data_IF_244292133012
#
_entry.id   IF_244292133012
#
_cell.length_a   1.000
_cell.length_b   1.000
_cell.length_c   1.000
_cell.angle_alpha   90.00
_cell.angle_beta   90.00
_cell.angle_gamma   90.00
#
_symmetry.space_group_name_H-M   'P 1'
#
loop_
_entity.id
_entity.type
_entity.pdbx_description
1 polymer ?
#
# COMPACT_ATOMS: atom_id res chain seq x y z
N UNK A 1 -18.90 3.32 35.18
CA UNK A 1 -17.95 2.49 34.38
C UNK A 1 -16.81 3.10 33.41
N UNK A 2 -15.91 2.36 33.47
CA UNK A 2 -14.85 3.13 33.50
C UNK A 2 -14.55 2.59 31.94
N UNK A 3 -14.49 4.44 31.17
CA UNK A 3 -14.25 4.57 29.67
C UNK A 3 -12.79 4.22 29.46
N UNK A 4 -12.35 2.95 29.03
CA UNK A 4 -11.93 2.26 28.44
C UNK A 4 -11.52 2.85 27.02
N UNK A 5 -10.07 4.21 27.25
CA UNK A 5 -9.87 4.86 25.72
C UNK A 5 -8.55 3.85 25.01
N UNK A 6 -9.11 2.95 24.12
CA UNK A 6 -8.14 2.26 23.36
C UNK A 6 -7.61 3.25 22.18
N UNK A 7 -6.46 3.32 22.37
CA UNK A 7 -5.24 4.29 21.32
C UNK A 7 -4.55 3.45 20.46
N UNK A 8 -4.99 3.70 19.21
CA UNK A 8 -4.49 2.92 18.38
C UNK A 8 -2.58 2.98 18.36
N UNK A 9 -2.47 1.42 18.21
CA UNK A 9 -0.85 1.27 18.11
C UNK A 9 -0.51 0.73 17.17
N UNK A 10 1.52 0.87 16.71
CA UNK A 10 1.62 0.52 15.44
C UNK A 10 1.83 -1.06 16.12
N UNK A 11 1.62 -2.40 15.21
CA UNK A 11 2.55 -3.75 15.20
C UNK A 11 3.75 -3.79 14.98
N UNK A 12 4.28 -2.73 15.25
CA UNK A 12 6.01 -2.80 15.29
C UNK A 12 6.36 -1.75 16.48
N UNK A 13 5.60 -1.30 17.00
CA UNK A 13 6.03 -0.72 18.32
C UNK A 13 6.71 -0.91 19.10
N UNK A 14 6.80 -2.35 19.46
CA UNK A 14 7.39 -3.01 20.39
C UNK A 14 8.87 -3.87 19.58
N UNK A 15 8.37 -4.19 18.43
CA UNK A 15 9.60 -4.91 17.80
C UNK A 15 10.56 -3.73 17.42
N UNK A 16 10.26 -2.72 16.44
CA UNK A 16 10.62 -1.79 15.98
C UNK A 16 11.90 -0.98 16.93
N UNK A 17 13.39 -1.47 16.95
CA UNK A 17 13.98 -0.54 17.68
C UNK A 17 14.96 0.20 16.97
N UNK A 18 15.09 1.42 16.79
CA UNK A 18 16.01 2.77 15.52
C UNK A 18 17.01 2.74 16.17
N UNK A 19 17.97 2.46 15.29
CA UNK A 19 18.98 2.68 15.72
C UNK A 19 20.16 2.15 13.97
N UNK A 20 21.47 2.36 13.83
CA UNK A 20 22.35 1.80 13.07
C UNK A 20 22.40 0.84 13.19
N UNK A 21 22.70 -0.77 12.37
CA UNK A 21 23.09 -2.05 12.51
C UNK A 21 24.04 -2.48 11.74
N UNK A 22 24.84 -3.51 11.77
CA UNK A 22 25.81 -3.69 11.42
C UNK A 22 27.44 -3.13 11.74
N UNK A 23 28.38 -2.60 10.58
CA UNK A 23 29.53 -1.74 10.73
C UNK A 23 28.96 -0.57 10.92
N UNK A 24 30.07 -0.17 11.97
CA UNK A 24 29.78 1.18 12.44
C UNK A 24 30.71 2.78 12.04
N UNK A 25 31.45 2.07 11.11
CA UNK A 25 32.50 3.26 10.44
C UNK A 25 32.18 3.66 9.39
N UNK A 26 30.92 2.67 8.70
CA UNK A 26 30.66 2.60 7.21
C UNK A 26 29.49 3.47 6.72
N UNK A 27 29.32 4.32 6.35
CA UNK A 27 28.26 5.06 5.89
C UNK A 27 26.84 4.00 5.49
N UNK A 28 25.32 3.92 6.48
CA UNK A 28 24.81 2.89 5.66
C UNK A 28 23.98 3.02 4.65
N UNK A 29 23.93 1.84 3.88
CA UNK A 29 23.50 1.57 2.57
C UNK A 29 21.76 1.09 2.25
N UNK A 30 21.64 1.03 3.13
CA UNK A 30 20.18 0.53 3.26
C UNK A 30 19.72 1.08 4.57
N UNK A 31 18.64 1.88 4.25
CA UNK A 31 17.92 2.64 5.07
C UNK A 31 15.96 1.45 5.63
N UNK A 32 15.21 1.82 6.58
CA UNK A 32 14.30 1.19 6.83
C UNK A 32 13.63 1.77 7.79
N UNK A 33 12.14 2.22 7.62
CA UNK A 33 11.40 2.96 7.85
C UNK A 33 9.83 3.03 8.29
N UNK A 34 9.49 2.55 9.16
CA UNK A 34 7.81 2.04 9.39
C UNK A 34 6.85 3.60 8.65
N UNK A 35 6.06 3.12 8.52
CA UNK A 35 5.01 4.38 7.79
C UNK A 35 3.90 3.76 8.61
N UNK A 36 3.31 5.04 8.90
CA UNK A 36 2.09 4.98 10.11
C UNK A 36 1.53 5.48 9.37
N UNK A 37 0.56 5.79 10.18
CA UNK A 37 -1.51 6.62 9.55
C UNK A 37 -1.96 6.49 8.24
N UNK A 38 -1.71 5.79 7.62
CA UNK A 38 -2.16 5.00 6.38
C UNK A 38 -3.20 4.44 5.79
N UNK A 39 -4.17 4.33 5.16
CA UNK A 39 -5.16 3.62 4.88
C UNK A 39 -4.94 2.80 3.37
N UNK A 40 -5.33 1.47 4.20
CA UNK A 40 -5.29 0.16 2.67
C UNK A 40 -6.58 -0.35 2.65
N UNK A 41 -6.97 0.58 1.30
CA UNK A 41 -8.57 0.13 1.17
C UNK A 41 -8.24 -1.29 -0.08
N UNK A 42 -9.04 -2.99 0.07
CA UNK A 42 -8.89 -3.28 -1.22
C UNK A 42 -10.75 -3.18 -1.88
N UNK A 43 -10.33 -3.14 -2.85
CA UNK A 43 -11.07 -2.88 -3.96
C UNK A 43 -11.80 -4.24 -4.80
N UNK A 44 -12.57 -4.52 -4.90
CA UNK A 44 -13.09 -5.95 -5.74
C UNK A 44 -14.18 -5.95 -6.41
N UNK A 45 -14.10 -5.78 -7.84
CA UNK A 45 -15.40 -5.74 -8.48
C UNK A 45 -16.70 -6.95 -8.37
N UNK A 46 -17.66 -6.43 -8.54
CA UNK A 46 -18.87 -7.48 -8.12
C UNK A 46 -19.21 -7.98 -9.81
N UNK A 47 -19.33 -9.28 -9.44
CA UNK A 47 -19.50 -10.00 -11.25
C UNK A 47 -19.86 -9.02 -12.05
N UNK A 48 -19.17 -9.07 -13.54
CA UNK A 48 -19.67 -8.29 -14.49
C UNK A 48 -19.45 -7.12 -14.32
N UNK A 49 -18.95 -6.49 -13.21
CA UNK A 49 -18.42 -5.02 -12.78
C UNK A 49 -17.74 -4.43 -13.16
N UNK A 50 -16.71 -4.94 -14.03
CA UNK A 50 -15.34 -4.31 -14.00
C UNK A 50 -15.41 -3.28 -15.15
N UNK A 51 -16.13 -3.26 -16.18
CA UNK A 51 -16.50 -1.60 -16.80
C UNK A 51 -16.87 -0.49 -15.61
N UNK A 52 -18.00 -0.91 -15.25
CA UNK A 52 -18.45 0.34 -14.02
C UNK A 52 -17.54 0.54 -12.82
N UNK A 53 -16.36 -0.93 -12.19
CA UNK A 53 -15.88 -0.34 -11.84
C UNK A 53 -14.17 0.56 -12.39
N UNK A 54 -13.96 -0.01 -12.92
CA UNK A 54 -13.01 1.06 -13.80
C UNK A 54 -12.88 2.41 -14.02
N UNK A 55 -14.43 3.04 -14.66
CA UNK A 55 -15.45 4.30 -14.68
C UNK A 55 -15.09 5.00 -13.56
N UNK A 56 -15.49 3.56 -12.45
CA UNK A 56 -15.97 5.13 -11.03
C UNK A 56 -14.13 5.37 -10.23
N UNK A 57 -13.50 4.22 -10.78
CA UNK A 57 -12.00 4.26 -10.52
C UNK A 57 -11.51 6.04 -11.16
N UNK A 58 -11.05 5.88 -12.62
CA UNK A 58 -11.13 7.31 -13.42
C UNK A 58 -12.08 8.06 -12.94
N UNK A 59 -13.22 8.46 -12.53
CA UNK A 59 -13.89 9.57 -12.06
C UNK A 59 -13.24 10.09 -10.94
N UNK A 60 -12.85 9.14 -9.88
CA UNK A 60 -12.82 9.60 -8.50
C UNK A 60 -11.56 9.85 -8.68
N UNK A 61 -10.21 9.59 -8.74
CA UNK A 61 -8.94 9.52 -9.05
C UNK A 61 -8.27 9.84 -9.70
N UNK A 62 -8.63 10.22 -11.27
CA UNK A 62 -8.30 10.63 -12.24
C UNK A 62 -7.12 9.52 -13.14
N UNK A 63 -7.24 8.21 -12.19
CA UNK A 63 -6.22 7.14 -12.96
C UNK A 63 -6.89 5.84 -13.18
N UNK A 64 -6.66 5.10 -14.35
CA UNK A 64 -7.32 3.72 -14.93
C UNK A 64 -6.96 3.26 -13.53
N UNK A 65 -7.82 2.19 -13.23
CA UNK A 65 -7.63 0.97 -12.15
C UNK A 65 -6.29 -0.08 -12.76
N UNK A 66 -5.31 -0.50 -12.12
CA UNK A 66 -4.28 -1.26 -12.77
C UNK A 66 -4.83 -2.80 -13.60
N UNK A 67 -4.89 -3.01 -14.48
CA UNK A 67 -5.21 -4.34 -15.21
C UNK A 67 -4.25 -5.10 -15.09
N UNK A 68 -2.85 -5.11 -15.17
CA UNK A 68 -1.84 -6.16 -15.08
C UNK A 68 -1.56 -6.31 -13.50
N UNK A 69 -0.45 -7.14 -12.92
CA UNK A 69 0.72 -6.80 -11.91
C UNK A 69 1.51 -5.88 -11.68
N UNK A 70 0.88 -4.42 -11.42
CA UNK A 70 1.57 -3.20 -11.43
C UNK A 70 0.76 -1.82 -10.34
N UNK A 71 1.82 -1.33 -9.77
CA UNK A 71 1.31 -0.06 -9.27
C UNK A 71 1.15 0.82 -10.26
N UNK A 72 -0.23 2.16 -9.91
CA UNK A 72 -0.04 3.49 -10.72
C UNK A 72 -0.48 4.32 -9.58
N UNK A 73 0.28 5.62 -9.51
CA UNK A 73 -0.05 6.73 -8.36
C UNK A 73 -0.18 7.99 -8.91
N UNK A 74 -1.01 8.61 -8.25
CA UNK A 74 -1.21 10.05 -8.07
C UNK A 74 -0.49 10.70 -7.01
N UNK A 75 -0.34 11.96 -6.76
CA UNK A 75 -0.10 12.75 -5.98
C UNK A 75 -0.54 12.03 -4.31
N UNK A 76 -2.02 11.65 -4.06
CA UNK A 76 -1.98 11.57 -3.10
C UNK A 76 -2.97 10.23 -2.78
N UNK A 77 -2.80 9.31 -3.81
CA UNK A 77 -3.22 7.98 -3.61
C UNK A 77 -2.59 7.16 -4.68
N UNK A 78 -2.30 5.49 -4.36
CA UNK A 78 -1.60 5.12 -5.19
C UNK A 78 -2.22 3.33 -5.36
N UNK A 79 -2.61 3.02 -6.60
CA UNK A 79 -3.57 1.48 -6.60
C UNK A 79 -2.81 0.93 -7.19
N UNK A 80 -2.67 -0.28 -6.34
CA UNK A 80 -1.31 -1.65 -6.55
C UNK A 80 -3.03 -2.62 -7.08
N UNK A 81 -2.21 -3.29 -8.42
CA UNK A 81 -2.87 -4.56 -8.81
C UNK A 81 -3.08 -5.44 -7.31
N UNK A 82 -3.96 -6.32 -7.28
CA UNK A 82 -4.06 -7.34 -6.61
C UNK A 82 -4.86 -8.81 -7.64
N UNK A 83 -5.22 -8.91 -8.15
CA UNK A 83 -5.66 -9.51 -9.40
C UNK A 83 -6.86 -9.15 -9.92
N UNK A 84 -7.03 -10.15 -10.76
CA UNK A 84 -8.26 -9.63 -12.03
C UNK A 84 -9.53 -8.91 -11.56
N UNK A 85 -9.69 -7.75 -12.39
CA UNK A 85 -10.70 -7.05 -11.03
C UNK A 85 -11.08 -6.58 -9.89
N UNK A 86 -9.36 -6.79 -8.93
CA UNK A 86 -9.10 -6.32 -7.81
C UNK A 86 -7.96 -5.79 -7.50
N UNK A 87 -8.26 -4.47 -6.81
CA UNK A 87 -6.90 -3.77 -6.67
C UNK A 87 -7.06 -3.12 -4.91
N UNK A 88 -5.94 -2.74 -4.58
CA UNK A 88 -6.15 -1.62 -3.46
C UNK A 88 -5.85 -0.78 -3.46
N UNK A 89 -6.20 0.26 -2.74
CA UNK A 89 -6.33 1.56 -2.62
C UNK A 89 -5.31 1.88 -1.49
N UNK A 90 -4.46 2.64 -1.41
CA UNK A 90 -2.72 2.88 -0.38
C UNK A 90 -2.99 4.37 -0.61
N UNK A 91 -3.41 5.12 0.36
CA UNK A 91 -3.27 6.23 0.65
C UNK A 91 -2.72 7.10 1.80
N UNK A 92 -2.45 8.49 2.24
CA UNK A 92 -2.30 8.75 3.26
C UNK A 92 -3.26 9.86 3.90
N UNK A 93 -3.61 10.43 5.08
CA UNK A 93 -4.42 11.70 5.57
C UNK A 93 -6.05 11.78 5.30
N UNK A 94 -6.61 10.43 5.54
CA UNK A 94 -7.82 10.66 5.94
C UNK A 94 -8.69 10.33 4.59
N UNK A 95 -8.05 10.92 2.91
CA UNK A 95 -8.67 11.23 2.40
C UNK A 95 -9.52 10.09 1.39
N UNK A 96 -9.14 8.84 1.77
CA UNK A 96 -9.39 7.60 0.63
C UNK A 96 -10.01 6.45 1.46
N UNK A 97 -10.74 6.83 2.90
CA UNK A 97 -11.16 5.91 3.88
C UNK A 97 -12.55 4.93 3.06
N UNK A 98 -12.51 3.97 4.02
CA UNK A 98 -13.86 3.18 3.36
C UNK A 98 -14.96 3.54 3.31
N UNK A 99 -15.00 4.69 4.40
CA UNK A 99 -16.93 5.03 4.26
C UNK A 99 -16.62 6.35 3.30
N UNK A 100 -15.88 6.79 2.56
CA UNK A 100 -15.76 7.49 1.52
C UNK A 100 -16.10 7.19 -0.14
N UNK A 101 -15.09 5.82 -0.02
CA UNK A 101 -14.88 4.68 -1.17
C UNK A 101 -15.85 4.16 -1.34
N UNK A 102 -16.70 3.88 0.02
CA UNK A 102 -18.38 2.82 -0.43
C UNK A 102 -19.37 3.52 -1.29
N UNK A 103 -19.41 5.51 -1.09
CA UNK A 103 -20.09 5.86 -2.00
C UNK A 103 -19.83 5.56 -3.75
N UNK A 104 -18.47 5.99 -3.78
CA UNK A 104 -18.17 5.88 -5.00
C UNK A 104 -18.08 4.34 -5.69
N UNK A 105 -17.87 3.25 -5.34
CA UNK A 105 -17.69 1.92 -5.70
C UNK A 105 -19.34 1.14 -4.92
N UNK A 106 -20.18 1.54 -4.41
CA UNK A 106 -21.66 1.01 -4.05
C UNK A 106 -22.41 0.21 -4.82
N UNK A 107 -22.04 0.48 -6.59
CA UNK A 107 -22.80 -0.02 -7.59
C UNK A 107 -22.10 -1.04 -8.71
N UNK A 108 -20.51 -0.82 -8.35
CA UNK A 108 -19.78 -2.08 -8.95
C UNK A 108 -18.72 -2.76 -8.12
N UNK A 109 -18.86 -2.14 -6.39
CA UNK A 109 -17.34 -3.47 -5.92
C UNK A 109 -18.12 -3.78 -4.43
N UNK A 110 -17.20 -4.29 -3.98
CA UNK A 110 -17.24 -4.83 -2.36
C UNK A 110 -15.99 -4.35 -2.15
N UNK A 111 -16.20 -3.64 -0.85
CA UNK A 111 -14.41 -2.67 -0.28
C UNK A 111 -14.40 -3.65 1.50
N UNK A 112 -13.03 -3.93 1.49
CA UNK A 112 -12.48 -3.65 2.33
C UNK A 112 -11.67 -3.29 2.97
N UNK A 113 -11.39 -2.98 4.26
CA UNK A 113 -10.61 -2.21 5.05
C UNK A 113 -8.90 -3.55 5.54
N UNK A 114 -8.31 -2.48 4.84
CA UNK A 114 -6.82 -3.65 5.26
C UNK A 114 -5.57 -2.87 6.03
N UNK A 115 -6.43 -1.82 6.62
CA UNK A 115 -5.53 -0.67 6.98
C UNK A 115 -4.68 -1.07 8.44
N UNK A 116 -5.15 -2.03 9.38
CA UNK A 116 -4.66 -2.74 10.44
C UNK A 116 -4.08 -4.17 9.71
N UNK A 117 -4.36 -4.39 8.83
CA UNK A 117 -3.75 -6.17 8.62
C UNK A 117 -2.40 -5.96 8.24
N UNK A 118 -1.87 -5.23 8.02
CA UNK A 118 -0.32 -5.07 7.11
C UNK A 118 0.46 -3.67 7.61
N UNK A 119 1.77 -4.05 7.82
CA UNK A 119 2.57 -3.16 8.40
C UNK A 119 3.29 -2.52 6.88
N UNK A 120 3.56 -1.37 7.29
CA UNK A 120 4.31 -0.87 5.83
C UNK A 120 5.25 -0.25 5.96
N UNK A 121 6.43 -0.91 5.41
CA UNK A 121 7.82 -0.58 5.77
C UNK A 121 8.78 -0.09 4.33
N UNK A 122 8.64 1.25 4.01
CA UNK A 122 10.06 1.57 2.78
C UNK A 122 11.72 1.51 3.37
N UNK A 123 11.76 0.73 1.99
CA UNK A 123 13.10 0.71 1.87
C UNK A 123 13.83 1.34 1.15
N UNK A 124 15.20 2.31 1.24
CA UNK A 124 15.43 2.94 0.49
C UNK A 124 16.80 2.67 0.55
N UNK A 125 18.05 3.60 0.06
CA UNK A 125 19.40 3.32 -0.31
C UNK A 125 19.89 2.62 -1.03
N UNK A 126 21.18 2.62 -1.25
CA UNK A 126 22.03 1.76 -2.73
C UNK A 126 22.34 0.78 -2.70
N UNK A 127 21.87 0.01 -1.65
CA UNK A 127 21.96 -1.29 -1.45
C UNK A 127 20.39 -1.73 -0.91
N UNK A 128 19.64 -1.41 -1.08
CA UNK A 128 18.19 -1.84 -1.05
C UNK A 128 17.69 -2.83 -1.66
N UNK A 129 17.69 -3.08 -3.22
CA UNK A 129 17.67 -4.01 -4.23
C UNK A 129 18.35 -5.87 -3.45
N UNK A 130 20.25 -5.35 -3.26
CA UNK A 130 20.75 -6.62 -3.30
C UNK A 130 19.87 -7.09 -1.46
N UNK A 131 19.92 -6.28 -0.78
CA UNK A 131 19.09 -6.74 0.60
C UNK A 131 18.15 -7.78 -0.11
N UNK A 132 16.90 -6.59 -0.71
CA UNK A 132 15.98 -7.71 -0.85
C UNK A 132 15.90 -8.74 -1.82
N UNK A 133 17.00 -8.87 -2.94
CA UNK A 133 17.22 -10.45 -3.57
C UNK A 133 17.66 -11.39 -2.71
N UNK A 134 17.75 -11.28 -1.44
CA UNK A 134 18.24 -12.24 -0.15
C UNK A 134 16.68 -12.75 0.12
N UNK A 135 15.48 -12.03 0.06
CA UNK A 135 14.66 -11.99 0.87
C UNK A 135 13.33 -12.49 -0.15
N UNK A 136 13.76 -12.42 -1.40
CA UNK A 136 12.43 -12.20 -2.46
C UNK A 136 12.95 -13.28 -3.68
N UNK A 137 11.81 -13.74 -4.05
CA UNK A 137 11.91 -14.43 -5.16
C UNK A 137 12.14 -14.17 -6.91
N UNK A 138 11.14 -12.97 -6.57
CA UNK A 138 10.96 -11.66 -7.65
C UNK A 138 12.10 -11.42 -8.00
N UNK A 139 12.76 -11.28 -9.55
CA UNK A 139 13.40 -10.40 -10.00
C UNK A 139 13.62 -9.18 -10.40
N UNK A 140 14.78 -8.60 -9.28
CA UNK A 140 14.18 -6.66 -8.48
C UNK A 140 15.16 -6.21 -9.89
N UNK A 141 16.07 -6.71 -10.84
CA UNK A 141 16.59 -6.23 -11.59
C UNK A 141 15.93 -4.74 -12.35
N UNK A 142 16.12 -3.98 -12.69
CA UNK A 142 15.83 -2.36 -13.03
C UNK A 142 14.88 -3.20 -14.86
N UNK A 143 15.63 -3.73 -15.49
CA UNK A 143 14.77 -4.20 -16.56
C UNK A 143 13.07 -5.09 -16.44
N UNK A 144 13.19 -5.87 -15.40
CA UNK A 144 12.08 -6.88 -15.16
C UNK A 144 11.17 -6.40 -14.28
N UNK A 145 11.95 -5.34 -12.93
CA UNK A 145 11.00 -4.20 -12.46
C UNK A 145 11.48 -2.75 -12.17
N UNK A 146 10.48 -2.06 -12.94
CA UNK A 146 10.84 -0.28 -13.44
C UNK A 146 10.66 -0.07 -12.00
N UNK A 147 10.87 1.40 -12.25
CA UNK A 147 10.28 2.11 -11.18
C UNK A 147 8.68 2.33 -11.44
N UNK A 148 7.77 2.92 -10.94
CA UNK A 148 6.15 3.07 -11.37
C UNK A 148 5.18 2.00 -10.53
#
# INVERSE_FOLDING_TARGET
MAESSWLPRSPLERALVAGAYGEREVAPGIFLTEVRNFELIQVMARRGKGAELASATTARFGLAAPDVPKAVSASDVMLIWSGPDQFLVLSKGGKYTINTLSQVFSQSASLSDQSHARAWISVSGAKARTMLAKLSWIDLHPTAFPIG
#
